data_IF_704720739584
#
_entry.id   IF_704720739584
#
_cell.length_a   1.000
_cell.length_b   1.000
_cell.length_c   1.000
_cell.angle_alpha   90.00
_cell.angle_beta   90.00
_cell.angle_gamma   90.00
#
_symmetry.space_group_name_H-M   'P 1'
#
loop_
_entity.id
_entity.type
_entity.pdbx_description
1 polymer ?
#
# COMPACT_ATOMS: atom_id res chain seq x y z
N UNK A 1 -9.03 35.10 6.78
CA UNK A 1 -9.19 33.58 6.53
C UNK A 1 -8.30 33.03 5.86
N UNK A 2 -7.08 32.85 6.02
CA UNK A 2 -5.81 32.54 4.90
C UNK A 2 -5.44 30.92 5.19
N UNK A 3 -5.84 30.45 4.22
CA UNK A 3 -5.26 29.06 4.12
C UNK A 3 -4.81 28.91 2.66
N UNK A 4 -2.90 29.18 3.22
CA UNK A 4 -2.18 29.13 2.04
C UNK A 4 -2.44 27.87 1.20
N UNK A 5 -2.40 27.70 0.25
CA UNK A 5 -1.93 26.35 -0.82
C UNK A 5 -0.44 25.96 -0.51
N UNK A 6 -0.93 24.76 0.17
CA UNK A 6 0.54 24.22 0.13
C UNK A 6 0.69 23.26 -0.72
N UNK A 7 1.39 23.28 -1.80
CA UNK A 7 2.05 22.33 -2.97
C UNK A 7 1.71 20.79 -2.61
N UNK A 8 0.28 20.69 -2.84
CA UNK A 8 -0.37 19.11 -3.32
C UNK A 8 0.44 18.32 -4.25
N UNK A 9 1.77 18.20 -4.45
CA UNK A 9 2.16 16.97 -4.71
C UNK A 9 1.09 15.66 -4.60
N UNK A 10 -0.29 15.59 -5.64
CA UNK A 10 -0.71 14.88 -5.69
C UNK A 10 -0.52 13.36 -5.84
N UNK A 11 -0.31 12.83 -4.94
CA UNK A 11 0.03 11.24 -4.67
C UNK A 11 -0.43 10.65 -4.98
N UNK A 12 -0.97 10.20 -5.97
CA UNK A 12 -1.71 8.64 -6.37
C UNK A 12 -1.11 7.44 -6.10
N UNK A 13 -1.79 6.81 -4.79
CA UNK A 13 -1.45 5.22 -5.12
C UNK A 13 -1.62 4.39 -6.47
N UNK A 14 -2.71 5.01 -7.00
CA UNK A 14 -2.93 4.07 -8.28
C UNK A 14 -1.83 4.57 -9.71
N UNK A 15 -1.64 5.65 -9.37
CA UNK A 15 -0.48 6.18 -10.03
C UNK A 15 1.00 5.16 -9.86
N UNK A 16 1.40 4.70 -9.22
CA UNK A 16 2.45 4.53 -8.70
C UNK A 16 2.83 3.08 -7.49
N UNK A 17 1.99 2.30 -6.90
CA UNK A 17 1.97 1.62 -6.05
C UNK A 17 3.16 0.44 -5.54
N UNK A 18 4.04 1.84 -5.00
CA UNK A 18 5.35 1.81 -4.55
C UNK A 18 5.24 1.09 -3.24
N UNK A 19 4.35 1.77 -2.38
CA UNK A 19 3.87 0.74 -0.71
C UNK A 19 3.28 -0.26 -1.02
N UNK A 20 2.96 -0.82 -1.83
CA UNK A 20 2.77 -1.83 -2.02
C UNK A 20 3.57 -3.36 -2.95
N UNK A 21 4.74 -2.84 -3.40
CA UNK A 21 5.95 -3.06 -3.99
C UNK A 21 7.20 -3.05 -3.05
N UNK A 22 7.19 -2.69 -2.15
CA UNK A 22 8.63 -2.33 -1.03
C UNK A 22 9.05 -3.75 -0.41
N UNK A 23 8.09 -4.78 0.45
CA UNK A 23 8.69 -5.81 1.57
C UNK A 23 7.64 -6.32 1.80
N UNK A 24 8.18 -7.32 1.35
CA UNK A 24 6.83 -8.45 2.44
C UNK A 24 6.90 -8.49 3.47
N UNK A 25 7.53 -7.57 4.52
CA UNK A 25 7.95 -7.10 5.93
C UNK A 25 6.92 -5.79 6.15
N UNK A 26 5.95 -5.16 4.99
CA UNK A 26 5.37 -3.90 5.13
C UNK A 26 4.08 -3.88 4.19
N UNK A 27 3.10 -3.24 4.81
CA UNK A 27 2.71 -3.30 6.42
C UNK A 27 2.70 -4.37 6.98
N UNK A 28 2.62 -4.46 8.39
CA UNK A 28 2.55 -5.55 9.63
C UNK A 28 1.19 -4.91 9.82
N UNK A 29 -0.29 -6.56 9.57
CA UNK A 29 -1.12 -6.53 10.23
C UNK A 29 -1.15 -6.42 12.36
N UNK A 30 -1.74 -4.82 12.74
CA UNK A 30 -1.69 -5.26 14.15
C UNK A 30 -3.21 -4.68 15.03
N UNK A 31 -3.82 -4.19 13.99
CA UNK A 31 -4.99 -3.49 14.53
C UNK A 31 -6.62 -3.95 14.59
N UNK A 32 -6.62 -5.16 13.20
CA UNK A 32 -7.94 -5.72 12.96
C UNK A 32 -8.60 -6.94 13.69
N UNK A 33 -9.79 -6.81 13.61
CA UNK A 33 -10.18 -8.04 14.68
C UNK A 33 -10.04 -9.42 13.54
N UNK A 34 -10.69 -10.64 14.26
CA UNK A 34 -10.56 -12.04 13.37
C UNK A 34 -11.38 -11.84 12.47
N UNK A 35 -13.02 -11.11 12.62
CA UNK A 35 -13.64 -10.82 11.46
C UNK A 35 -13.48 -9.70 10.48
N UNK A 36 -11.92 -8.60 10.68
CA UNK A 36 -12.73 -8.02 9.58
C UNK A 36 -11.42 -8.75 8.81
N UNK A 37 -10.48 -9.45 9.17
CA UNK A 37 -9.32 -10.78 8.47
C UNK A 37 -10.04 -11.67 7.68
N UNK A 38 -11.13 -12.08 8.07
CA UNK A 38 -12.00 -13.23 7.31
C UNK A 38 -12.51 -12.77 6.24
N UNK A 39 -12.70 -11.29 5.95
CA UNK A 39 -12.81 -10.26 5.02
C UNK A 39 -11.94 -10.38 3.70
N UNK A 40 -10.84 -10.90 3.89
CA UNK A 40 -9.60 -10.73 3.03
C UNK A 40 -9.84 -12.21 2.54
N UNK A 41 -9.71 -12.20 1.27
CA UNK A 41 -9.68 -13.58 0.38
C UNK A 41 -8.35 -14.21 0.68
N UNK A 42 -8.26 -15.33 1.40
CA UNK A 42 -7.63 -16.36 1.86
C UNK A 42 -5.77 -16.30 0.74
N UNK A 43 -6.34 -16.20 -0.30
CA UNK A 43 -5.58 -16.47 -1.38
C UNK A 43 -4.33 -15.07 -1.38
N UNK A 44 -4.81 -13.76 -1.03
CA UNK A 44 -4.18 -13.12 -0.90
C UNK A 44 -3.36 -12.52 1.02
N UNK A 45 -3.49 -13.46 1.55
CA UNK A 45 -3.06 -13.34 2.68
C UNK A 45 -2.07 -14.31 2.93
N UNK A 46 -0.81 -13.80 3.61
CA UNK A 46 0.39 -14.86 4.02
C UNK A 46 0.11 -15.95 4.92
N UNK A 47 1.09 -17.61 4.43
CA UNK A 47 0.49 -18.33 5.14
C UNK A 47 0.61 -18.11 6.56
N UNK A 48 1.53 -17.79 7.15
CA UNK A 48 1.96 -17.70 8.47
C UNK A 48 0.81 -16.43 9.19
N UNK A 49 -0.21 -15.81 8.28
CA UNK A 49 -1.40 -14.85 8.80
C UNK A 49 -0.93 -13.88 9.84
N UNK A 50 0.83 -13.56 8.98
CA UNK A 50 1.27 -12.10 9.71
C UNK A 50 0.98 -11.23 8.60
N UNK A 51 0.39 -10.95 7.51
CA UNK A 51 0.85 -10.05 6.45
C UNK A 51 -0.13 -10.28 5.45
N UNK A 52 -0.34 -9.55 4.54
CA UNK A 52 -0.88 -9.72 2.77
C UNK A 52 0.16 -10.78 2.75
N UNK A 53 -0.35 -11.43 2.04
CA UNK A 53 0.58 -12.31 0.55
C UNK A 53 1.56 -11.70 -0.28
N UNK A 54 2.81 -11.75 0.06
CA UNK A 54 3.71 -11.01 -0.90
C UNK A 54 4.62 -12.36 -1.67
N UNK A 55 4.82 -11.79 -3.04
CA UNK A 55 6.09 -12.29 -3.72
C UNK A 55 6.75 -11.68 -4.53
N UNK A 56 8.48 -11.92 -4.31
CA UNK A 56 9.14 -11.04 -4.48
C UNK A 56 9.10 -9.16 -4.00
N UNK A 57 8.75 -9.08 -2.94
CA UNK A 57 8.83 -8.10 -2.10
C UNK A 57 7.34 -6.93 -2.88
N UNK A 58 6.77 -8.09 -3.56
CA UNK A 58 5.65 -7.25 -4.23
C UNK A 58 3.87 -7.87 -3.59
N UNK A 59 3.33 -6.99 -3.38
CA UNK A 59 1.46 -7.83 -2.48
C UNK A 59 0.97 -8.41 -3.60
N UNK A 60 0.67 -9.41 -3.35
CA UNK A 60 -0.27 -10.56 -4.40
C UNK A 60 -1.55 -9.59 -5.54
N UNK A 61 -2.10 -8.46 -4.37
CA UNK A 61 -2.99 -8.19 -4.52
C UNK A 61 -2.94 -7.01 -5.18
N UNK A 62 -2.22 -6.61 -5.68
CA UNK A 62 -1.54 -5.38 -6.71
C UNK A 62 -1.59 -6.34 -8.22
N UNK A 63 -2.56 -5.35 -8.78
CA UNK A 63 -2.26 -5.60 -10.02
C UNK A 63 -1.80 -4.35 -10.76
N UNK A 64 -1.50 -4.69 -12.04
CA UNK A 64 -1.22 -3.76 -12.97
C UNK A 64 0.79 -3.55 -13.23
N UNK A 65 1.02 -1.90 -13.31
CA UNK A 65 2.52 -1.99 -13.40
C UNK A 65 2.75 -0.53 -12.75
N UNK A 66 3.88 -1.09 -12.01
CA UNK A 66 4.37 0.16 -11.30
C UNK A 66 4.56 1.48 -11.84
N UNK A 67 4.62 2.25 -10.99
CA UNK A 67 4.60 4.38 -12.09
C UNK A 67 3.88 4.06 -12.87
N UNK A 68 3.18 3.35 -13.62
CA UNK A 68 1.81 3.63 -14.55
C UNK A 68 0.70 3.89 -13.83
N UNK A 69 0.03 2.53 -14.32
CA UNK A 69 -1.09 2.19 -13.23
C UNK A 69 -1.36 1.11 -12.61
N UNK A 70 -1.85 1.27 -11.33
CA UNK A 70 -1.61 -0.02 -10.29
C UNK A 70 -3.26 0.05 -10.00
N UNK A 71 -3.65 -1.32 -9.35
CA UNK A 71 -5.25 -1.25 -8.55
C UNK A 71 -4.83 -2.42 -7.71
N UNK A 72 -5.67 -2.44 -6.47
CA UNK A 72 -5.81 -2.86 -5.41
C UNK A 72 -6.72 -4.03 -5.67
N UNK A 73 -6.94 -5.57 -5.94
CA UNK A 73 -8.14 -6.53 -6.17
C UNK A 73 -8.99 -6.91 -5.14
N UNK A 74 -8.57 -5.80 -4.07
CA UNK A 74 -9.57 -6.25 -2.64
C UNK A 74 -9.37 -4.84 -2.39
N UNK A 75 -9.76 -3.58 -2.78
CA UNK A 75 -9.11 -2.29 -2.52
C UNK A 75 -10.40 -1.86 -1.41
N UNK A 76 -11.83 -2.74 -1.54
CA UNK A 76 -12.98 -2.24 -0.42
C UNK A 76 -12.66 -2.94 0.76
N UNK A 77 -12.08 -4.24 0.74
CA UNK A 77 -11.63 -5.04 2.45
C UNK A 77 -9.83 -4.91 2.47
N UNK A 78 -9.12 -3.94 2.03
CA UNK A 78 -8.06 -3.83 2.23
C UNK A 78 -7.99 -3.81 3.56
N UNK A 79 -6.49 -4.26 3.88
CA UNK A 79 -6.71 -4.27 6.04
C UNK A 79 -6.02 -2.88 6.37
N UNK A 80 -6.47 -2.29 7.83
CA UNK A 80 -6.14 -1.31 8.22
C UNK A 80 -4.97 -0.46 8.06
N UNK A 81 -4.11 -1.61 8.20
CA UNK A 81 -2.71 -0.83 7.35
C UNK A 81 -2.75 -0.36 6.32
N UNK A 82 -3.16 -0.85 5.12
CA UNK A 82 -2.83 -0.60 3.75
C UNK A 82 -4.02 1.17 3.67
N UNK A 83 -5.03 1.02 4.62
CA UNK A 83 -5.94 2.66 4.92
C UNK A 83 -5.40 3.36 5.45
N UNK A 84 -4.58 3.27 6.15
CA UNK A 84 -3.81 4.24 6.85
C UNK A 84 -2.37 4.57 6.62
N UNK A 85 -1.83 4.23 5.84
CA UNK A 85 -1.01 4.08 4.61
C UNK A 85 -1.35 6.10 4.16
N UNK A 86 -0.72 7.10 3.78
CA UNK A 86 -1.54 8.04 3.72
C UNK A 86 -0.05 8.56 2.45
N UNK A 87 -1.06 8.82 1.38
CA UNK A 87 -0.09 9.26 0.15
C UNK A 87 0.58 10.55 0.32
N UNK A 88 1.92 9.87 0.12
CA UNK A 88 3.07 11.36 0.62
C UNK A 88 3.64 11.14 2.32
N UNK A 89 3.09 10.36 2.94
CA UNK A 89 3.90 9.75 4.16
C UNK A 89 5.15 9.49 3.98
N UNK A 90 5.82 9.48 5.27
CA UNK A 90 7.27 9.25 5.14
C UNK A 90 7.31 7.85 5.00
N UNK A 91 6.51 6.86 4.79
CA UNK A 91 6.49 5.22 4.50
C UNK A 91 6.71 5.37 3.03
N UNK A 92 5.64 5.95 2.47
CA UNK A 92 4.91 6.54 1.02
C UNK A 92 6.49 6.81 0.62
N UNK A 93 7.33 8.10 0.83
CA UNK A 93 8.35 8.43 0.55
C UNK A 93 8.77 7.72 0.22
N UNK A 94 10.11 6.93 1.33
CA UNK A 94 10.56 5.82 1.43
C UNK A 94 10.25 5.06 0.09
N UNK A 95 9.25 4.45 0.09
CA UNK A 95 8.75 3.57 -0.71
C UNK A 95 9.25 4.12 -2.46
N UNK A 96 8.66 5.27 -2.54
CA UNK A 96 8.48 5.93 -3.60
C UNK A 96 10.49 6.30 -4.42
N UNK A 97 11.24 6.88 -3.26
CA UNK A 97 12.62 6.80 -3.17
C UNK A 97 13.32 5.33 -3.55
N UNK A 98 13.06 4.08 -3.10
CA UNK A 98 13.62 2.94 -3.63
C UNK A 98 12.76 2.48 -5.13
N UNK A 99 11.88 2.96 -5.29
CA UNK A 99 11.46 2.33 -6.77
C UNK A 99 11.77 3.47 -7.65
N UNK A 100 11.35 4.50 -7.64
CA UNK A 100 11.46 5.93 -8.93
C UNK A 100 12.68 6.92 -8.35
N UNK A 101 13.71 6.50 -7.23
CA UNK A 101 14.17 7.87 -6.60
C UNK A 101 13.61 8.99 -5.73
N UNK A 102 14.47 9.74 -5.22
CA UNK A 102 14.31 10.52 -4.06
C UNK A 102 13.63 12.40 -5.23
N UNK A 103 13.04 12.20 -6.37
CA UNK A 103 12.37 13.30 -6.86
C UNK A 103 10.73 13.14 -7.28
N UNK A 104 10.33 11.64 -6.29
CA UNK A 104 8.59 11.16 -7.24
C UNK A 104 7.99 10.82 -6.04
#
# INVERSE_FOLDING_TARGET
>A
MSHSVSSSLDFDCQSCGACCAYSANWPRFSLETDEELDRIPAEYVAADLGGMRCENDRCTALDGTLGRFVACKIYAVRPIVCRTCMPGDDECLIARARHFGAAA
#
